data_IF_316300143218
#
_entry.id   IF_316300143218
#
_cell.length_a   1.000
_cell.length_b   1.000
_cell.length_c   1.000
_cell.angle_alpha   90.00
_cell.angle_beta   90.00
_cell.angle_gamma   90.00
#
_symmetry.space_group_name_H-M   'P 1'
#
loop_
_entity.id
_entity.type
_entity.pdbx_description
1 polymer ?
#
# COMPACT_ATOMS: atom_id res chain seq x y z
N UNK A 1 -13.52 9.06 -7.59
CA UNK A 1 -13.12 7.73 -8.29
C UNK A 1 -13.10 6.34 -7.20
N UNK A 2 -12.10 6.66 -6.20
CA UNK A 2 -11.52 5.78 -5.31
C UNK A 2 -12.98 5.11 -4.15
N UNK A 3 -13.47 5.99 -3.69
CA UNK A 3 -15.00 5.42 -3.25
C UNK A 3 -15.49 5.02 -3.96
N UNK A 4 -16.02 4.71 -5.11
CA UNK A 4 -16.72 4.83 -6.28
C UNK A 4 -16.19 2.93 -6.57
N UNK A 5 -15.19 3.01 -6.69
CA UNK A 5 -13.95 1.53 -6.84
C UNK A 5 -14.75 0.80 -5.62
N UNK A 6 -14.33 1.00 -4.52
CA UNK A 6 -14.47 0.31 -3.19
C UNK A 6 -16.02 0.22 -3.37
N UNK A 7 -16.80 0.78 -3.38
CA UNK A 7 -18.27 0.58 -3.10
C UNK A 7 -18.14 -0.66 -4.39
N UNK A 8 -17.80 -0.16 -5.88
CA UNK A 8 -18.19 -0.97 -6.85
C UNK A 8 -17.68 -2.76 -6.47
N UNK A 9 -16.51 -2.63 -5.55
CA UNK A 9 -15.90 -3.94 -4.84
C UNK A 9 -16.83 -4.72 -3.67
N UNK A 10 -16.91 -3.90 -2.98
CA UNK A 10 -18.18 -3.94 -2.01
C UNK A 10 -19.63 -4.73 -2.16
N UNK A 11 -20.02 -3.76 -2.99
CA UNK A 11 -21.59 -4.57 -3.48
C UNK A 11 -21.10 -5.59 -4.72
N UNK A 12 -20.42 -5.76 -5.63
CA UNK A 12 -19.96 -6.81 -6.29
C UNK A 12 -19.56 -8.23 -5.31
N UNK A 13 -19.30 -8.29 -4.14
CA UNK A 13 -18.83 -8.98 -3.46
C UNK A 13 -17.47 -9.33 -3.13
N UNK A 14 -16.57 -8.52 -3.99
CA UNK A 14 -15.39 -9.01 -3.93
C UNK A 14 -14.25 -8.49 -3.22
N UNK A 15 -15.04 -7.59 -2.22
CA UNK A 15 -14.07 -7.03 -1.03
C UNK A 15 -13.82 -8.44 -0.08
N UNK A 16 -14.62 -9.42 0.13
CA UNK A 16 -14.15 -10.67 0.86
C UNK A 16 -13.07 -11.28 0.08
N UNK A 17 -13.09 -11.21 -1.51
CA UNK A 17 -11.93 -12.42 -1.96
C UNK A 17 -10.61 -11.31 -1.85
N UNK A 18 -11.25 -9.97 -2.14
CA UNK A 18 -9.83 -9.04 -1.82
C UNK A 18 -9.26 -9.65 -0.58
N UNK A 19 -10.10 -9.64 0.68
CA UNK A 19 -9.50 -10.09 1.82
C UNK A 19 -8.89 -11.46 2.31
N UNK A 20 -9.13 -11.98 1.63
CA UNK A 20 -8.83 -13.99 0.95
C UNK A 20 -7.57 -13.93 0.84
N UNK A 21 -6.87 -12.93 -0.31
CA UNK A 21 -6.03 -12.63 -0.88
C UNK A 21 -5.10 -11.72 -0.07
N UNK A 22 -5.18 -11.08 1.10
CA UNK A 22 -4.20 -10.15 1.73
C UNK A 22 -4.25 -11.13 2.91
N UNK A 23 -4.84 -11.98 3.23
CA UNK A 23 -4.71 -13.34 4.18
C UNK A 23 -3.48 -14.86 3.67
N UNK A 24 -3.80 -14.76 2.73
CA UNK A 24 -2.93 -16.11 1.75
C UNK A 24 -1.88 -15.15 1.86
N UNK A 25 -1.51 -13.87 1.05
CA UNK A 25 -0.16 -12.86 1.17
C UNK A 25 0.12 -12.71 2.58
N UNK A 26 -0.36 -12.96 3.31
CA UNK A 26 0.37 -12.26 5.13
C UNK A 26 0.03 -14.14 5.72
N UNK A 27 0.45 -14.87 5.19
CA UNK A 27 0.81 -16.43 5.79
C UNK A 27 -0.34 -16.82 6.85
N UNK A 28 -1.42 -15.96 7.20
CA UNK A 28 -2.65 -15.90 7.93
C UNK A 28 -1.34 -14.95 9.40
N UNK A 29 -0.93 -14.78 8.90
CA UNK A 29 -0.29 -13.31 10.30
C UNK A 29 -0.95 -12.05 10.27
N UNK A 30 -2.18 -11.49 11.29
CA UNK A 30 -3.09 -10.96 11.14
C UNK A 30 -2.41 -9.13 10.43
N UNK A 31 -0.58 -9.58 11.53
CA UNK A 31 0.20 -8.39 11.59
C UNK A 31 0.72 -8.22 10.35
N UNK A 32 1.44 -9.48 9.56
CA UNK A 32 1.54 -8.77 8.41
C UNK A 32 0.68 -8.22 7.31
N UNK A 33 -0.98 -9.26 7.09
CA UNK A 33 -1.41 -8.55 6.75
C UNK A 33 -1.87 -6.88 6.78
N UNK A 34 -1.46 -6.75 7.99
CA UNK A 34 -2.52 -5.38 8.73
C UNK A 34 -1.15 -4.30 7.97
N UNK A 35 0.21 -4.53 8.36
CA UNK A 35 1.42 -4.10 7.58
C UNK A 35 1.15 -4.01 5.99
N UNK A 36 0.82 -4.91 5.32
CA UNK A 36 0.47 -5.05 3.79
C UNK A 36 -0.18 -4.06 3.36
N UNK A 37 -1.48 -4.32 3.95
CA UNK A 37 -2.65 -3.28 3.77
C UNK A 37 -2.26 -1.70 3.74
N UNK A 38 -1.73 -1.55 5.23
CA UNK A 38 -1.69 -0.19 5.66
C UNK A 38 -0.64 0.29 4.82
N UNK A 39 0.47 -0.30 4.71
CA UNK A 39 1.69 0.45 3.84
C UNK A 39 1.49 0.31 2.77
N UNK A 40 1.75 -0.88 1.72
CA UNK A 40 1.43 -0.90 0.12
C UNK A 40 0.12 -0.72 -0.23
N UNK A 41 -0.82 -1.15 -0.05
CA UNK A 41 -2.03 -1.00 -0.71
C UNK A 41 -2.87 0.16 -0.67
N UNK A 42 -2.66 0.61 0.43
CA UNK A 42 -3.25 1.90 0.73
C UNK A 42 -2.34 2.76 0.09
N UNK A 43 -0.89 2.82 0.27
CA UNK A 43 -0.12 3.74 -0.77
C UNK A 43 -0.47 3.47 -2.04
N UNK A 44 -0.45 2.69 -2.75
CA UNK A 44 -1.54 2.30 -4.24
C UNK A 44 -2.46 2.99 -4.77
N UNK A 45 -3.59 2.73 -3.22
CA UNK A 45 -4.92 3.46 -3.45
C UNK A 45 -4.42 5.37 -3.01
N UNK A 46 -3.57 5.50 -2.59
CA UNK A 46 -2.85 6.99 -2.27
C UNK A 46 -2.71 7.37 -3.70
N UNK A 47 -1.77 6.95 -4.21
CA UNK A 47 -1.34 7.16 -5.44
C UNK A 47 -2.15 7.41 -6.63
N UNK A 48 -3.47 6.53 -6.82
CA UNK A 48 -4.60 6.52 -7.69
C UNK A 48 -5.32 7.71 -7.14
N UNK A 49 -5.75 7.92 -5.74
CA UNK A 49 -7.21 8.51 -5.51
C UNK A 49 -6.38 9.80 -4.57
N UNK A 50 -5.88 9.77 -3.72
CA UNK A 50 -5.77 10.61 -2.70
C UNK A 50 -6.79 11.32 -1.61
N UNK A 51 -6.30 12.15 -1.14
CA UNK A 51 -7.39 13.20 -0.55
C UNK A 51 -7.91 12.48 0.69
N UNK A 52 -7.50 11.46 1.20
CA UNK A 52 -7.91 10.78 2.43
C UNK A 52 -9.09 9.29 2.32
N UNK A 53 -9.30 9.54 1.16
CA UNK A 53 -10.10 7.79 0.65
C UNK A 53 -9.25 6.43 0.90
N UNK A 54 -8.33 7.18 0.29
CA UNK A 54 -7.53 5.27 0.93
C UNK A 54 -7.33 5.00 1.77
N UNK A 55 -6.93 5.87 3.15
CA UNK A 55 -7.19 5.51 4.34
C UNK A 55 -8.56 4.94 5.10
N UNK A 56 -9.44 5.61 4.46
CA UNK A 56 -11.46 5.41 5.08
C UNK A 56 -10.94 3.65 4.81
N UNK A 57 -10.57 3.64 3.17
CA UNK A 57 -11.00 1.94 2.70
C UNK A 57 -10.06 1.43 3.26
N UNK A 58 -8.67 1.34 3.44
CA UNK A 58 -7.46 0.80 4.36
C UNK A 58 -7.65 0.64 5.46
N UNK A 59 -8.57 1.17 6.49
CA UNK A 59 -8.71 1.04 8.15
C UNK A 59 -9.90 0.36 7.83
N UNK A 60 -10.66 0.21 7.31
CA UNK A 60 -11.78 -0.66 7.24
C UNK A 60 -11.58 -1.89 6.97
N UNK A 61 -10.43 -2.10 5.99
CA UNK A 61 -9.92 -3.52 5.82
C UNK A 61 -8.89 -4.08 7.04
N UNK A 62 -8.36 -3.37 7.50
CA UNK A 62 -7.67 -3.66 8.78
C UNK A 62 -8.20 -3.56 9.88
N UNK A 63 -9.52 -3.14 9.98
CA UNK A 63 -10.21 -3.73 10.90
C UNK A 63 -11.32 -4.71 11.22
N UNK A 64 -11.59 -5.07 10.34
CA UNK A 64 -12.21 -6.65 9.82
C UNK A 64 -10.96 -7.78 10.05
N UNK A 65 -9.76 -7.53 10.42
CA UNK A 65 -8.83 -8.34 10.74
C UNK A 65 -9.17 -8.76 12.02
N UNK A 66 -9.83 -8.23 12.85
CA UNK A 66 -9.96 -8.24 14.42
C UNK A 66 -9.23 -7.13 14.70
N UNK A 67 -8.31 -6.42 14.61
CA UNK A 67 -8.04 -5.07 15.31
C UNK A 67 -8.73 -4.26 16.40
N UNK A 68 -8.44 -3.86 17.14
CA UNK A 68 -9.59 -2.31 17.37
C UNK A 68 -9.52 -1.38 16.64
N UNK A 69 -10.50 -0.53 16.51
CA UNK A 69 -10.98 0.24 15.51
C UNK A 69 -9.81 0.91 15.20
N UNK A 70 -9.54 1.91 16.15
CA UNK A 70 -8.68 2.66 16.49
C UNK A 70 -7.39 2.66 15.96
N UNK A 71 -6.61 1.40 16.59
CA UNK A 71 -5.28 1.16 16.49
C UNK A 71 -5.21 0.44 14.79
N UNK A 72 -6.36 -0.03 13.86
CA UNK A 72 -6.65 0.07 12.53
C UNK A 72 -6.18 1.40 12.12
N UNK A 73 -7.38 2.11 12.49
CA UNK A 73 -6.75 3.89 11.90
C UNK A 73 -5.66 4.60 12.15
N UNK A 74 -4.96 3.83 13.27
CA UNK A 74 -3.66 4.90 13.67
C UNK A 74 -2.65 3.99 12.61
N UNK A 75 -2.60 2.69 12.56
CA UNK A 75 -1.97 1.85 11.54
C UNK A 75 -1.75 2.50 10.15
N UNK A 76 -3.04 2.50 9.77
CA UNK A 76 -3.34 2.77 8.26
C UNK A 76 -2.79 4.44 7.72
N UNK A 77 -3.16 5.22 8.86
CA UNK A 77 -2.72 6.32 8.83
C UNK A 77 -1.16 7.20 8.46
N UNK A 78 -0.70 6.39 9.57
CA UNK A 78 1.06 6.39 9.77
C UNK A 78 1.84 5.42 8.43
N UNK A 79 1.25 4.52 7.86
CA UNK A 79 1.50 3.54 6.65
C UNK A 79 1.41 4.66 5.54
N UNK A 80 0.50 5.83 5.54
CA UNK A 80 -0.06 6.50 4.69
C UNK A 80 0.86 7.53 4.21
N UNK A 81 0.99 8.09 5.77
CA UNK A 81 1.85 8.95 5.37
C UNK A 81 2.60 9.88 4.75
N UNK A 82 3.78 8.68 4.41
CA UNK A 82 4.91 8.91 3.19
C UNK A 82 4.80 8.69 1.68
N UNK A 83 3.14 8.60 1.88
CA UNK A 83 2.33 8.21 0.17
C UNK A 83 1.75 10.04 0.09
N UNK A 84 1.63 10.60 0.20
CA UNK A 84 0.29 11.81 0.88
C UNK A 84 1.23 13.21 -0.37
N UNK A 85 2.39 13.07 0.17
CA UNK A 85 3.28 14.59 -1.10
C UNK A 85 2.98 13.80 -2.86
N UNK A 86 2.64 12.53 -3.20
CA UNK A 86 2.63 11.73 -3.98
C UNK A 86 1.46 11.72 -4.48
N UNK A 87 0.06 11.86 -3.62
CA UNK A 87 -1.41 11.10 -3.45
C UNK A 87 -2.16 11.74 -4.91
N UNK A 88 -2.83 11.22 -5.29
CA UNK A 88 -3.93 11.74 -6.56
C UNK A 88 -2.77 12.32 -7.34
N UNK A 89 -2.05 11.37 -8.12
CA UNK A 89 -1.13 11.46 -9.04
C UNK A 89 0.16 12.47 -9.00
N UNK A 90 0.30 12.72 -7.86
CA UNK A 90 1.42 13.97 -7.23
C UNK A 90 0.63 15.35 -7.41
N UNK A 91 -0.81 15.01 -7.34
CA UNK A 91 -1.56 16.81 -7.36
C UNK A 91 -0.48 17.45 -5.96
N UNK A 92 -0.16 17.52 -5.16
CA UNK A 92 0.31 17.75 -3.86
C UNK A 92 1.79 18.57 -3.93
N UNK A 93 2.28 17.55 -4.81
CA UNK A 93 3.66 17.83 -5.34
C UNK A 93 3.56 19.25 -6.85
N UNK A 94 2.65 18.77 -7.61
CA UNK A 94 2.57 19.48 -8.94
C UNK A 94 1.89 20.69 -8.32
N UNK A 95 1.70 21.00 -7.11
CA UNK A 95 0.74 22.87 -6.75
C UNK A 95 1.60 22.91 -6.09
N UNK A 96 2.58 21.89 -4.97
CA UNK A 96 4.06 22.73 -4.57
C UNK A 96 4.86 23.35 -5.41
N UNK A 97 5.27 22.91 -6.55
CA UNK A 97 6.25 23.39 -7.71
C UNK A 97 5.66 24.71 -8.47
N UNK A 98 4.20 24.55 -8.89
CA UNK A 98 3.72 25.58 -9.23
C UNK A 98 3.44 27.13 -8.40
N UNK A 99 3.36 26.50 -7.45
CA UNK A 99 3.70 28.19 -6.33
C UNK A 99 4.84 28.34 -5.79
N UNK A 100 5.78 27.77 -5.59
CA UNK A 100 7.02 27.77 -5.51
C UNK A 100 7.87 28.51 -6.52
N UNK A 101 7.47 28.40 -8.00
CA UNK A 101 8.19 28.87 -8.78
C UNK A 101 8.84 28.07 -9.41
N UNK A 102 8.81 26.58 -9.27
CA UNK A 102 9.79 25.35 -9.47
C UNK A 102 9.03 24.69 -10.27
N UNK A 103 9.84 23.53 -11.43
CA UNK A 103 9.64 22.67 -11.90
C UNK A 103 9.10 21.46 -11.14
N UNK A 104 7.90 20.98 -11.22
CA UNK A 104 7.20 20.11 -10.41
C UNK A 104 8.26 18.61 -10.16
N UNK A 105 9.03 17.93 -11.34
CA UNK A 105 10.12 16.93 -11.31
C UNK A 105 10.64 17.43 -10.66
N UNK A 106 11.04 18.35 -10.19
CA UNK A 106 12.52 19.08 -9.10
C UNK A 106 12.11 19.15 -7.79
N UNK A 107 11.01 19.70 -7.62
CA UNK A 107 10.04 19.00 -6.28
C UNK A 107 9.89 17.99 -6.00
N UNK A 108 9.30 17.34 -6.81
CA UNK A 108 9.28 15.48 -6.96
C UNK A 108 10.33 15.02 -6.07
N UNK A 109 11.73 14.98 -7.12
CA UNK A 109 12.86 14.33 -6.79
C UNK A 109 13.39 14.55 -5.59
N UNK A 110 13.57 15.61 -4.93
CA UNK A 110 13.64 16.40 -3.83
C UNK A 110 13.07 15.62 -2.60
N UNK A 111 11.55 15.68 -2.79
CA UNK A 111 11.00 14.82 -2.12
C UNK A 111 11.01 13.64 -2.02
N UNK A 112 10.47 12.69 -2.93
CA UNK A 112 11.66 11.02 -3.03
C UNK A 112 12.58 11.36 -2.40
N UNK A 113 13.68 11.04 -2.79
CA UNK A 113 15.35 11.40 -1.99
C UNK A 113 15.24 11.64 -0.47
N UNK A 114 14.05 12.11 0.36
CA UNK A 114 14.07 12.60 1.48
C UNK A 114 12.85 11.44 1.77
N UNK A 115 11.58 10.96 1.48
CA UNK A 115 10.87 10.33 1.44
C UNK A 115 10.82 8.47 1.63
N UNK A 116 12.39 8.04 0.64
CA UNK A 116 12.98 6.79 0.94
C UNK A 116 13.34 6.43 1.90
N UNK A 117 14.27 7.53 2.97
CA UNK A 117 14.46 7.27 4.30
C UNK A 117 13.42 6.63 5.59
N UNK A 118 12.34 7.45 5.25
CA UNK A 118 11.47 6.89 6.07
C UNK A 118 10.47 5.94 5.57
N UNK A 119 10.85 5.42 4.22
CA UNK A 119 9.89 4.20 3.76
C UNK A 119 10.58 3.05 4.39
N UNK A 120 12.29 2.91 5.12
CA UNK A 120 12.52 2.02 5.43
C UNK A 120 12.59 1.72 7.00
N UNK A 121 11.92 3.02 8.17
CA UNK A 121 11.22 3.02 9.30
C UNK A 121 9.57 3.38 9.58
N UNK A 122 9.24 3.40 8.67
CA UNK A 122 7.70 3.28 8.79
C UNK A 122 7.13 1.87 8.81
N UNK A 123 7.11 0.90 8.07
CA UNK A 123 7.16 -0.65 8.56
C UNK A 123 7.38 -1.27 9.78
N UNK A 124 8.73 -0.84 10.15
CA UNK A 124 9.02 -0.80 11.66
C UNK A 124 8.20 -0.56 12.93
N UNK A 125 7.80 1.15 12.67
CA UNK A 125 6.82 1.71 13.62
C UNK A 125 5.43 1.32 13.60
N UNK A 126 4.99 0.54 12.17
CA UNK A 126 3.57 0.23 11.74
C UNK A 126 3.51 -1.25 13.01
N UNK A 127 4.43 -2.15 12.79
CA UNK A 127 4.96 -2.98 13.53
C UNK A 127 5.01 -3.12 15.25
N UNK A 128 5.52 -2.39 15.67
CA UNK A 128 5.52 -1.47 16.93
C UNK A 128 4.45 -0.90 17.14
N UNK A 129 3.06 -0.67 16.94
CA UNK A 129 2.14 -0.12 16.72
C UNK A 129 1.08 -1.09 16.91
N UNK A 130 1.37 -2.10 15.74
CA UNK A 130 0.30 -3.49 16.04
C UNK A 130 0.49 -4.50 17.06
N UNK A 131 1.90 -4.77 17.03
CA UNK A 131 1.77 -5.72 18.59
C UNK A 131 3.78 -5.38 19.35
N UNK A 132 3.99 -4.02 20.05
CA UNK A 132 5.25 -3.83 20.49
C UNK A 132 5.96 -3.78 20.04
N UNK A 133 7.26 -3.94 20.86
CA UNK A 133 8.60 -4.86 20.77
C UNK A 133 8.38 -6.35 19.88
N UNK A 134 7.57 -7.08 20.11
CA UNK A 134 7.74 -8.79 19.86
C UNK A 134 6.92 -8.49 18.23
N UNK A 135 6.16 -7.88 18.01
CA UNK A 135 5.99 -7.48 16.65
C UNK A 135 7.21 -7.11 15.66
N UNK A 136 7.93 -6.43 16.51
CA UNK A 136 9.34 -5.66 15.38
C UNK A 136 10.12 -7.04 15.36
N UNK A 137 10.12 -7.61 16.53
CA UNK A 137 10.98 -9.02 16.26
C UNK A 137 11.08 -10.08 15.47
N UNK A 138 9.42 -10.16 15.25
CA UNK A 138 9.15 -11.07 14.61
C UNK A 138 9.00 -11.16 12.58
N UNK A 139 8.62 -9.83 12.85
CA UNK A 139 7.88 -9.62 11.79
C UNK A 139 9.09 -8.33 10.74
N UNK A 140 10.05 -7.68 11.55
CA UNK A 140 11.20 -6.65 10.80
C UNK A 140 11.62 -7.19 9.09
N UNK A 141 11.80 -8.56 9.00
CA UNK A 141 12.76 -9.06 7.66
C UNK A 141 11.51 -8.33 6.92
N UNK A 142 9.89 -8.61 6.88
CA UNK A 142 9.26 -8.12 5.89
C UNK A 142 8.75 -6.89 6.37
N UNK A 143 9.09 -5.86 7.48
CA UNK A 143 8.99 -4.34 7.28
C UNK A 143 10.18 -4.31 6.52
N UNK A 144 11.45 -4.46 6.79
CA UNK A 144 12.45 -4.03 5.68
C UNK A 144 12.41 -4.12 4.53
N UNK A 145 12.00 -5.43 3.88
CA UNK A 145 11.60 -5.50 2.64
C UNK A 145 10.97 -5.05 1.98
N UNK A 146 9.35 -4.73 2.82
CA UNK A 146 8.60 -3.60 2.29
C UNK A 146 8.93 -2.33 2.06
N UNK A 147 9.71 -1.68 3.05
CA UNK A 147 10.22 -0.69 3.37
C UNK A 147 10.93 0.01 2.46
N UNK A 148 12.10 -1.16 1.83
CA UNK A 148 13.15 -0.54 1.28
C UNK A 148 12.76 -0.93 -0.40
N UNK A 149 12.26 -1.65 -0.58
CA UNK A 149 11.54 -1.60 -2.38
C UNK A 149 10.84 -0.67 -2.61
N UNK A 150 9.66 -0.15 -1.87
CA UNK A 150 8.71 1.14 -1.34
C UNK A 150 9.98 2.27 -1.56
N UNK A 151 10.77 2.62 -0.77
CA UNK A 151 11.83 3.33 -0.83
C UNK A 151 12.52 3.64 -2.23
N UNK A 152 13.37 2.01 -2.81
CA UNK A 152 14.01 2.45 -4.18
C UNK A 152 12.84 2.71 -5.11
N UNK A 153 11.57 2.79 -5.04
CA UNK A 153 10.37 3.35 -5.87
C UNK A 153 10.36 4.63 -5.91
N UNK A 154 10.36 5.58 -4.29
CA UNK A 154 10.14 6.50 -4.30
C UNK A 154 11.72 7.60 -4.54
N UNK A 155 12.50 6.79 -4.56
CA UNK A 155 13.81 7.48 -5.04
C UNK A 155 14.28 7.32 -6.68
N UNK A 156 13.97 6.57 -7.50
CA UNK A 156 14.14 6.43 -8.42
C UNK A 156 13.03 6.74 -9.90
N UNK A 157 11.66 6.70 -9.28
CA UNK A 157 10.32 7.12 -10.11
C UNK A 157 10.21 8.18 -10.05
N UNK A 158 10.18 9.67 -9.17
CA UNK A 158 10.03 11.16 -9.49
C UNK A 158 11.00 11.51 -10.68
N UNK A 159 11.71 10.90 -11.15
CA UNK A 159 12.65 11.21 -12.55
C UNK A 159 12.19 10.81 -13.53
N UNK A 160 11.56 9.68 -13.66
CA UNK A 160 11.02 8.99 -15.04
C UNK A 160 9.24 9.68 -14.97
N UNK A 161 8.75 9.61 -13.92
CA UNK A 161 7.26 10.48 -13.83
C UNK A 161 6.96 9.96 -12.38
N UNK A 162 6.82 11.43 -12.45
CA UNK A 162 6.53 12.15 -10.55
C UNK A 162 5.51 11.46 -10.29
N UNK A 163 4.20 11.71 -11.19
CA UNK A 163 2.57 11.38 -10.76
C UNK A 163 2.53 9.84 -10.92
N UNK A 164 3.51 8.78 -11.22
CA UNK A 164 2.68 7.12 -10.66
C UNK A 164 4.11 6.84 -9.75
N UNK A 165 4.75 8.00 -8.75
CA UNK A 165 5.68 7.60 -8.00
C UNK A 165 4.98 7.06 -6.88
N UNK A 166 3.87 7.42 -6.24
CA UNK A 166 3.43 6.55 -5.16
C UNK A 166 3.06 5.53 -5.49
N UNK A 167 2.05 5.04 -6.78
CA UNK A 167 1.42 3.97 -7.68
C UNK A 167 2.55 2.44 -7.49
N UNK A 168 4.19 3.49 -8.58
CA UNK A 168 4.84 2.49 -8.98
C UNK A 168 5.81 2.04 -7.50
N UNK A 169 6.37 2.58 -6.55
CA UNK A 169 6.56 2.67 -5.81
C UNK A 169 5.94 2.01 -4.42
N UNK A 170 4.84 1.62 -4.24
CA UNK A 170 3.63 0.78 -3.44
C UNK A 170 3.62 -0.09 -4.18
N UNK A 171 3.80 -0.66 -5.54
CA UNK A 171 3.47 -2.06 -6.45
C UNK A 171 4.66 -2.43 -6.04
N UNK A 172 5.67 -2.03 -6.39
CA UNK A 172 7.45 -2.57 -5.79
C UNK A 172 7.51 -3.35 -4.43
N UNK A 173 6.89 -2.44 -3.40
CA UNK A 173 6.78 -2.93 -1.98
C UNK A 173 5.80 -4.05 -1.80
N UNK A 174 4.84 -3.87 -2.37
CA UNK A 174 3.75 -5.18 -2.57
C UNK A 174 4.19 -6.18 -3.57
N UNK A 175 4.80 -6.48 -4.44
CA UNK A 175 5.18 -7.59 -4.96
C UNK A 175 6.58 -7.81 -4.15
N UNK A 176 7.41 -6.85 -3.83
CA UNK A 176 8.71 -7.76 -2.77
C UNK A 176 7.72 -8.12 -1.50
N UNK A 177 7.14 -7.49 -0.80
CA UNK A 177 6.58 -8.27 0.24
C UNK A 177 5.86 -9.53 -0.29
N UNK A 178 5.07 -10.11 -1.19
CA UNK A 178 5.02 -11.13 -2.06
C UNK A 178 5.69 -12.47 -1.98
N UNK A 179 6.55 -11.85 -2.84
CA UNK A 179 8.00 -12.90 -3.29
C UNK A 179 8.94 -12.81 -1.91
N UNK A 180 8.90 -11.88 -1.09
CA UNK A 180 9.77 -12.41 0.45
C UNK A 180 8.85 -13.69 1.00
N UNK A 181 7.74 -13.72 1.35
CA UNK A 181 6.71 -14.55 1.68
C UNK A 181 6.31 -16.05 0.97
N UNK A 182 7.07 -15.75 0.12
CA UNK A 182 6.84 -16.89 -0.49
C UNK A 182 8.33 -17.71 -0.31
N UNK A 183 9.28 -17.66 0.30
CA UNK A 183 10.31 -17.99 0.75
C UNK A 183 10.49 -17.72 2.22
N UNK A 184 9.58 -16.88 2.65
CA UNK A 184 9.84 -16.46 4.51
C UNK A 184 8.32 -16.80 4.94
N UNK A 185 8.14 -17.51 6.02
CA UNK A 185 7.06 -17.41 7.01
C UNK A 185 7.42 -16.91 8.36
N UNK A 186 6.10 -15.60 8.27
CA UNK A 186 6.17 -15.25 10.15
C UNK A 186 5.70 -16.60 11.46
N UNK A 187 6.69 -15.96 12.27
CA UNK A 187 6.23 -16.66 13.58
C UNK A 187 5.16 -15.93 13.73
N UNK A 188 3.85 -16.62 14.10
CA UNK A 188 2.75 -16.28 14.23
C UNK A 188 2.19 -16.69 15.84
N UNK A 189 2.32 -15.82 16.65
CA UNK A 189 1.31 -16.11 17.80
C UNK A 189 -0.13 -16.42 17.93
N UNK A 190 -0.74 -17.05 18.82
CA UNK A 190 -2.04 -17.52 18.51
C UNK A 190 -3.05 -16.38 18.32
N UNK A 191 -2.78 -15.65 19.03
CA UNK A 191 -4.03 -13.83 19.35
C UNK A 191 -3.93 -13.47 18.36
N UNK A 192 -3.04 -13.64 16.66
CA UNK A 192 -2.66 -13.00 16.13
C UNK A 192 -2.75 -13.89 14.62
N UNK A 193 -3.26 -15.15 15.06
CA UNK A 193 -3.61 -16.19 13.70
C UNK A 193 -4.72 -15.45 13.05
N UNK A 194 -5.26 -15.14 12.06
CA UNK A 194 -6.21 -15.36 11.38
C UNK A 194 -7.07 -16.46 11.07
N UNK A 195 -8.55 -15.74 11.82
CA UNK A 195 -9.41 -16.84 11.54
C UNK A 195 -9.98 -17.64 9.56
N UNK A 196 -9.40 -16.08 9.27
CA UNK A 196 -10.02 -16.88 7.79
C UNK A 196 -9.40 -18.43 7.39
N UNK A 197 -10.34 -19.11 7.45
CA UNK A 197 -10.21 -20.80 6.65
C UNK A 197 -9.33 -20.97 5.77
N UNK A 198 -8.30 -21.94 5.83
CA UNK A 198 -7.71 -22.27 4.44
C UNK A 198 -8.67 -22.81 3.68
N UNK A 199 -9.26 -23.19 3.65
CA UNK A 199 -10.57 -23.73 3.12
C UNK A 199 -11.18 -22.27 2.03
N UNK A 200 -11.26 -20.97 2.57
CA UNK A 200 -11.79 -20.10 1.95
C UNK A 200 -10.53 -19.28 1.33
N UNK A 201 -9.51 -19.96 0.93
CA UNK A 201 -8.47 -19.28 0.17
C UNK A 201 -9.01 -19.38 -1.44
N UNK A 202 -9.16 -17.96 -2.54
CA UNK A 202 -9.11 -17.99 -3.45
C UNK A 202 -8.88 -18.63 -4.37
N UNK A 203 -9.58 -19.07 -5.39
CA UNK A 203 -8.94 -19.74 -6.68
C UNK A 203 -8.44 -19.12 -7.45
N UNK A 204 -7.76 -19.11 -8.40
CA UNK A 204 -7.15 -18.32 -9.32
C UNK A 204 -7.90 -17.14 -9.85
N UNK A 205 -9.25 -17.77 -10.42
CA UNK A 205 -9.65 -16.77 -10.80
C UNK A 205 -11.03 -15.44 -9.94
N UNK A 206 -11.27 -16.03 -8.72
CA UNK A 206 -11.60 -15.05 -8.00
C UNK A 206 -10.58 -13.91 -7.79
N UNK A 207 -9.27 -14.54 -7.60
CA UNK A 207 -7.90 -13.78 -7.17
C UNK A 207 -8.09 -12.21 -8.06
N UNK A 208 -7.96 -12.63 -9.53
CA UNK A 208 -7.91 -12.04 -10.94
C UNK A 208 -9.11 -11.04 -10.20
N UNK A 209 -10.55 -10.93 -10.50
CA UNK A 209 -11.47 -10.57 -10.32
C UNK A 209 -11.57 -9.88 -9.18
N UNK A 210 -10.80 -10.30 -8.25
CA UNK A 210 -10.70 -9.28 -7.05
C UNK A 210 -9.50 -8.20 -7.11
N UNK A 211 -8.51 -8.28 -7.61
CA UNK A 211 -7.63 -7.09 -8.21
C UNK A 211 -8.09 -6.41 -9.38
N UNK A 212 -8.94 -7.44 -10.51
CA UNK A 212 -9.14 -6.67 -11.76
C UNK A 212 -9.51 -5.08 -11.90
N UNK A 213 -10.26 -4.25 -10.89
CA UNK A 213 -10.64 -3.16 -10.87
C UNK A 213 -9.40 -1.90 -10.65
N UNK A 214 -8.44 -2.63 -9.69
CA UNK A 214 -7.15 -1.52 -9.60
C UNK A 214 -6.35 -1.81 -10.38
N UNK A 215 -6.06 -3.37 -11.51
CA UNK A 215 -4.93 -3.18 -12.30
C UNK A 215 -5.99 -2.46 -13.32
N UNK A 216 -6.99 -2.64 -13.72
CA UNK A 216 -7.20 -1.43 -14.72
C UNK A 216 -7.11 0.09 -14.58
N UNK A 217 -7.39 0.28 -13.18
CA UNK A 217 -7.41 2.36 -13.05
C UNK A 217 -5.89 1.80 -13.42
N UNK A 218 -5.18 1.78 -12.52
CA UNK A 218 -3.51 1.70 -13.03
C UNK A 218 -2.98 1.60 -14.21
N UNK A 219 -3.47 0.46 -14.99
CA UNK A 219 -3.12 0.54 -16.28
C UNK A 219 -3.85 1.47 -17.08
N UNK A 220 -5.00 2.41 -17.13
CA UNK A 220 -5.54 3.43 -18.13
C UNK A 220 -4.82 4.52 -17.43
N UNK A 221 -4.77 4.72 -16.30
CA UNK A 221 -3.94 5.66 -15.97
C UNK A 221 -2.24 6.16 -16.14
N UNK A 222 -1.32 4.81 -16.21
CA UNK A 222 -0.44 4.55 -16.32
C UNK A 222 -0.31 4.92 -18.38
N UNK A 223 -1.12 4.11 -19.42
CA UNK A 223 -1.05 4.40 -20.11
C UNK A 223 -1.17 5.94 -21.17
N UNK A 224 -2.36 6.74 -20.43
CA UNK A 224 -2.59 7.94 -20.47
C UNK A 224 -1.76 8.77 -20.35
N UNK A 225 -0.91 8.58 -19.27
CA UNK A 225 0.50 9.50 -18.87
C UNK A 225 1.46 8.92 -19.73
N UNK A 226 1.58 7.64 -20.02
CA UNK A 226 3.08 7.46 -21.42
C UNK A 226 2.67 8.19 -22.62
N UNK A 227 1.03 7.85 -22.66
CA UNK A 227 1.15 8.73 -24.20
C UNK A 227 1.22 10.27 -23.93
N UNK A 228 1.30 10.60 -23.16
CA UNK A 228 1.36 12.48 -22.75
C UNK A 228 2.92 12.48 -23.32
N UNK A 229 3.57 11.47 -22.69
CA UNK A 229 5.28 11.83 -22.64
C UNK A 229 5.91 11.64 -24.32
N UNK A 230 5.41 10.54 -25.09
CA UNK A 230 5.54 10.13 -26.10
C UNK A 230 4.97 10.85 -27.49
N UNK A 231 4.51 11.74 -27.08
CA UNK A 231 3.69 13.01 -28.46
C UNK A 231 3.97 14.18 -28.19
#
# INVERSE_FOLDING_TARGET
AAVWLYNLTDVSGRSKDLKAVFNVIGKGDMRAQALIVAFSFCGLLEGLAGFGAPVAIAAAMVATLGLPKLKAAVVVMVGNAINVGFGAMAIPTTTAGKLGGQEPVTVATAMGHLTWVFCAFIPLLLLFILDGARGVKQLWPLAIVAGLATGVGHFFTPSISYELTAVLASLLGLAASYVFLLVWTPTTPEEYRSQVAAEDAPDRERVILALLPYVLVVVIIATTKLWTLGI
#
